data_IF_023372071661
#
_entry.id   IF_023372071661
#
_cell.length_a   1.000
_cell.length_b   1.000
_cell.length_c   1.000
_cell.angle_alpha   90.00
_cell.angle_beta   90.00
_cell.angle_gamma   90.00
#
_symmetry.space_group_name_H-M   'P 1'
#
loop_
_entity.id
_entity.type
_entity.pdbx_description
1 polymer ?
#
# COMPACT_ATOMS: atom_id res chain seq x y z
N UNK A 1 1.33 -18.60 -0.01
CA UNK A 1 0.71 -17.14 0.62
C UNK A 1 1.74 -16.45 1.02
N UNK A 2 1.11 -15.28 0.56
CA UNK A 2 2.16 -13.68 0.71
C UNK A 2 1.68 -13.25 2.39
N UNK A 3 2.38 -13.18 3.34
CA UNK A 3 2.13 -12.72 4.69
C UNK A 3 2.04 -11.12 4.05
N UNK A 4 1.63 -10.18 5.02
CA UNK A 4 1.24 -8.91 5.12
C UNK A 4 2.42 -8.08 5.42
N UNK A 5 3.19 -7.19 4.77
CA UNK A 5 4.47 -6.91 5.17
C UNK A 5 4.84 -5.84 6.59
N UNK A 6 3.31 -5.45 6.99
CA UNK A 6 3.02 -4.55 8.35
C UNK A 6 2.51 -5.54 9.44
N UNK A 7 2.33 -6.38 9.75
CA UNK A 7 1.90 -7.71 10.71
C UNK A 7 1.95 -8.78 10.12
N UNK A 8 1.65 -10.02 11.00
CA UNK A 8 1.56 -11.16 10.98
C UNK A 8 0.65 -12.07 10.40
N UNK A 9 -0.53 -11.34 9.95
CA UNK A 9 -2.16 -11.75 9.09
C UNK A 9 -1.61 -11.68 7.02
N UNK A 10 -2.74 -12.40 6.63
CA UNK A 10 -2.05 -13.41 5.78
C UNK A 10 -2.57 -12.03 4.73
N UNK A 11 -1.41 -11.87 3.63
CA UNK A 11 -2.25 -10.42 2.66
C UNK A 11 -3.14 -11.27 1.84
N UNK A 12 -4.10 -10.30 1.64
CA UNK A 12 -5.32 -10.17 0.52
C UNK A 12 -5.10 -9.05 -0.59
N UNK A 13 -4.17 -8.52 -0.04
CA UNK A 13 -4.31 -6.91 -1.39
C UNK A 13 -2.62 -7.09 -1.49
N UNK A 14 -2.49 -7.27 -2.65
CA UNK A 14 -1.41 -6.29 -3.54
C UNK A 14 -1.36 -4.81 -3.94
N UNK A 15 -0.37 -4.35 -3.30
CA UNK A 15 0.25 -2.30 -3.75
C UNK A 15 1.26 -2.34 -4.55
N UNK A 16 1.07 -1.95 -5.77
CA UNK A 16 2.51 -1.91 -6.58
C UNK A 16 2.47 -0.10 -5.97
N UNK A 17 4.06 -0.03 -5.46
CA UNK A 17 4.68 1.18 -5.44
C UNK A 17 5.53 1.81 -6.57
N UNK A 18 4.99 2.88 -7.11
CA UNK A 18 6.36 3.71 -8.14
C UNK A 18 7.05 4.65 -7.73
N UNK A 19 8.07 4.50 -7.46
CA UNK A 19 9.25 5.38 -6.77
C UNK A 19 10.53 5.62 -7.82
N UNK A 20 10.33 7.04 -8.76
CA UNK A 20 11.45 7.20 -9.46
C UNK A 20 11.38 6.25 -10.58
N UNK A 21 10.14 5.87 -11.10
CA UNK A 21 9.67 5.22 -12.48
C UNK A 21 9.83 3.35 -12.18
N UNK A 22 10.38 2.95 -11.00
CA UNK A 22 10.39 2.06 -10.57
C UNK A 22 9.60 0.96 -9.30
N UNK A 23 8.63 -0.15 -9.96
CA UNK A 23 7.73 -0.68 -9.60
C UNK A 23 8.27 -1.66 -8.41
N UNK A 24 7.97 -1.81 -7.21
CA UNK A 24 8.22 -2.50 -5.48
C UNK A 24 6.87 -3.12 -5.41
N UNK A 25 6.53 -4.23 -5.25
CA UNK A 25 5.90 -4.57 -4.76
C UNK A 25 5.37 -5.02 -3.44
N UNK A 26 4.29 -4.44 -2.71
CA UNK A 26 3.77 -4.70 -1.68
C UNK A 26 2.86 -5.21 -0.74
N UNK A 27 2.59 -6.41 -0.28
CA UNK A 27 1.85 -7.47 0.23
C UNK A 27 1.06 -6.95 1.23
N UNK A 28 -0.43 -6.93 1.65
CA UNK A 28 -0.72 -6.24 2.87
C UNK A 28 -2.27 -6.53 3.33
N UNK A 29 -2.76 -7.34 4.38
CA UNK A 29 -3.73 -7.46 4.87
C UNK A 29 -4.81 -6.41 4.77
N UNK A 30 -6.20 -6.42 4.52
CA UNK A 30 -7.10 -5.37 4.43
C UNK A 30 -7.06 -4.32 5.16
N UNK A 31 -6.66 -4.69 6.27
CA UNK A 31 -6.69 -3.54 7.63
C UNK A 31 -5.68 -2.28 7.31
N UNK A 32 -4.13 -3.26 7.13
CA UNK A 32 -2.73 -2.49 6.76
C UNK A 32 -2.91 -1.72 5.22
N UNK A 33 -3.94 -2.45 4.25
CA UNK A 33 -3.99 -2.05 2.92
C UNK A 33 -4.93 -0.64 3.13
N UNK A 34 -5.86 -0.04 4.09
CA UNK A 34 -6.57 0.91 3.93
C UNK A 34 -5.56 1.96 4.61
N UNK A 35 -5.35 1.93 6.18
CA UNK A 35 -4.15 2.73 6.47
C UNK A 35 -2.75 3.56 5.36
N UNK A 36 -2.47 2.31 4.56
CA UNK A 36 -1.41 2.74 3.81
C UNK A 36 -2.31 3.82 2.62
N UNK A 37 -3.24 3.11 2.29
CA UNK A 37 -4.02 4.22 1.32
C UNK A 37 -4.38 5.73 1.35
N UNK A 38 -4.95 5.63 2.35
CA UNK A 38 -5.12 6.85 3.12
C UNK A 38 -4.18 7.75 3.81
N UNK A 39 -3.14 7.07 4.12
CA UNK A 39 -1.92 7.90 4.41
C UNK A 39 -1.00 8.40 3.31
N UNK A 40 -1.25 7.48 2.35
CA UNK A 40 -0.77 7.98 0.86
C UNK A 40 -1.64 8.70 -0.40
N UNK A 41 -2.72 8.94 -0.22
CA UNK A 41 -3.65 9.44 -0.81
C UNK A 41 -3.54 11.18 -1.49
N UNK A 42 -3.43 11.44 -2.60
CA UNK A 42 -2.94 13.33 -2.75
C UNK A 42 -3.75 14.13 -1.79
N UNK A 43 -3.31 14.51 -0.88
CA UNK A 43 -4.23 16.01 -0.45
C UNK A 43 -4.75 16.40 -1.54
N UNK A 44 -5.64 16.78 -1.23
CA UNK A 44 -6.50 17.80 -2.32
C UNK A 44 -5.60 19.19 -2.66
N UNK A 45 -4.53 20.03 -1.86
CA UNK A 45 -3.49 20.58 -1.87
C UNK A 45 -2.48 20.22 -3.36
N UNK A 46 -2.21 18.33 -3.62
CA UNK A 46 -1.64 18.89 -4.96
C UNK A 46 -2.61 18.74 -6.09
N UNK A 47 -3.46 18.59 -6.22
CA UNK A 47 -4.29 18.76 -7.38
C UNK A 47 -5.05 20.10 -7.94
N UNK A 48 -4.30 21.31 -6.67
CA UNK A 48 -4.40 22.85 -7.50
C UNK A 48 -3.34 23.26 -8.05
#
# INVERSE_FOLDING_TARGET
MKKCRRCTKTATIHVTEIRDGKGSAVHLCETCAREYLEKNAPSEAALA
#
